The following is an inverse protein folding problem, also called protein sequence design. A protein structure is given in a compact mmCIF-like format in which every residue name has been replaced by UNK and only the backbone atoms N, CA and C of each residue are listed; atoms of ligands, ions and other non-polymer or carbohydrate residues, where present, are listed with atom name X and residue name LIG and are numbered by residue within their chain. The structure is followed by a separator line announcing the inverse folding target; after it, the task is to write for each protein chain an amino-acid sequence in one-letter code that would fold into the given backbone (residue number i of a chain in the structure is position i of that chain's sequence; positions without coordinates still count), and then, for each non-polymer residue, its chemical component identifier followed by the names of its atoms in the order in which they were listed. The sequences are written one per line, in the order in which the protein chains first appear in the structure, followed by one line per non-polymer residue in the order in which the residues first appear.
data_IF_123289666955
#
_entry.id   IF_123289666955
#
_cell.length_a   1.000
_cell.length_b   1.000
_cell.length_c   1.000
_cell.angle_alpha   90.00
_cell.angle_beta   90.00
_cell.angle_gamma   90.00
#
_symmetry.space_group_name_H-M   'P 1'
#
loop_
_entity.id
_entity.type
_entity.pdbx_description
1 polymer ?
#
# COMPACT_ATOMS: atom_id res chain seq x y z
N UNK A 1 26.63 -8.13 27.12
CA UNK A 1 25.48 -9.22 26.69
C UNK A 1 25.58 -8.51 25.11
N UNK A 2 24.85 -9.34 23.81
CA UNK A 2 25.04 -8.72 22.73
C UNK A 2 23.45 -8.17 22.93
N UNK A 3 23.79 -6.77 22.20
CA UNK A 3 23.06 -6.09 22.08
C UNK A 3 21.22 -6.74 21.34
N UNK A 4 21.39 -7.67 20.19
CA UNK A 4 20.89 -8.24 19.48
C UNK A 4 19.78 -9.29 20.06
N UNK A 5 21.06 -9.97 21.26
CA UNK A 5 20.18 -11.10 21.90
C UNK A 5 19.24 -10.38 22.70
N UNK A 6 19.17 -9.48 23.35
CA UNK A 6 18.10 -8.26 23.99
C UNK A 6 16.88 -7.43 23.57
N UNK A 7 17.45 -7.17 22.25
CA UNK A 7 16.25 -6.96 21.70
C UNK A 7 15.42 -8.25 20.93
N UNK A 8 15.89 -8.96 20.64
CA UNK A 8 15.09 -10.51 19.74
C UNK A 8 14.25 -11.43 21.60
N UNK A 9 14.85 -11.07 22.96
CA UNK A 9 14.17 -11.44 23.91
C UNK A 9 13.13 -10.37 23.95
N UNK A 10 13.31 -9.19 23.62
CA UNK A 10 11.95 -8.27 23.93
C UNK A 10 11.14 -8.09 23.33
N UNK A 11 11.35 -8.54 21.74
CA UNK A 11 10.73 -8.69 20.52
C UNK A 11 9.59 -10.04 20.60
N UNK A 12 9.88 -11.31 21.26
CA UNK A 12 9.27 -12.24 21.53
C UNK A 12 8.16 -12.12 22.57
N UNK A 13 8.94 -11.25 23.56
CA UNK A 13 8.21 -11.12 24.83
C UNK A 13 6.75 -10.73 24.94
N UNK A 14 6.45 -9.68 23.42
CA UNK A 14 5.50 -8.48 23.01
C UNK A 14 4.47 -9.65 22.00
N UNK A 15 4.86 -10.53 21.89
CA UNK A 15 3.98 -12.00 21.23
C UNK A 15 3.54 -12.68 22.31
N UNK A 16 3.49 -12.99 23.22
CA UNK A 16 3.50 -14.10 24.28
C UNK A 16 2.34 -13.93 25.08
N UNK A 17 2.13 -12.34 26.25
CA UNK A 17 1.74 -12.46 27.16
C UNK A 17 0.64 -10.99 27.37
N UNK A 18 -0.66 -12.19 27.05
CA UNK A 18 -1.88 -11.52 28.06
C UNK A 18 -1.31 -11.73 29.69
N UNK A 19 -1.09 -10.40 30.01
CA UNK A 19 -0.57 -10.25 31.85
C UNK A 19 0.53 -10.08 31.95
N UNK A 20 1.19 -9.18 32.28
CA UNK A 20 1.86 -8.33 33.66
C UNK A 20 2.47 -7.08 33.72
N UNK A 21 2.82 -5.98 34.47
CA UNK A 21 3.22 -4.15 33.91
C UNK A 21 4.64 -4.59 33.73
N UNK A 22 4.61 -3.09 33.47
CA UNK A 22 6.17 -2.45 32.96
C UNK A 22 7.05 -3.04 33.94
N UNK A 23 8.25 -3.97 33.37
CA UNK A 23 9.68 -4.72 33.85
C UNK A 23 10.28 -3.06 34.90
N UNK A 24 10.59 -3.30 35.70
CA UNK A 24 11.45 -2.51 36.59
C UNK A 24 13.05 -1.64 35.45
N UNK A 25 13.47 -2.55 34.69
CA UNK A 25 14.17 -2.62 33.85
C UNK A 25 14.14 -1.30 32.50
N UNK A 26 12.30 -1.72 32.07
CA UNK A 26 12.33 -0.93 31.25
C UNK A 26 11.87 1.07 31.70
N UNK A 27 11.85 0.58 32.87
CA UNK A 27 11.52 1.76 33.85
C UNK A 27 12.50 2.74 33.79
N UNK A 28 13.91 2.02 34.51
CA UNK A 28 15.15 2.18 34.61
C UNK A 28 15.46 3.00 33.60
N UNK A 29 15.44 2.33 32.19
CA UNK A 29 16.11 2.43 31.22
C UNK A 29 15.18 3.88 30.53
N UNK A 30 13.83 4.31 30.67
CA UNK A 30 12.96 5.38 30.33
C UNK A 30 13.11 6.51 30.65
N UNK A 31 13.74 5.88 32.53
CA UNK A 31 14.38 7.42 33.58
C UNK A 31 15.37 7.64 33.19
N UNK A 32 16.57 7.31 32.66
CA UNK A 32 18.09 7.54 32.12
C UNK A 32 17.66 8.24 30.89
N UNK A 33 17.07 7.79 29.91
CA UNK A 33 17.11 8.47 28.41
C UNK A 33 16.09 9.46 28.60
N UNK A 34 14.49 10.04 29.30
CA UNK A 34 13.85 10.67 29.42
C UNK A 34 14.33 11.67 30.86
N UNK A 35 14.82 11.42 31.61
CA UNK A 35 14.88 12.58 32.65
C UNK A 35 13.75 12.19 33.67
N UNK A 36 13.31 11.05 33.32
CA UNK A 36 11.54 10.80 34.21
C UNK A 36 11.61 10.64 35.48
N UNK A 37 10.78 10.39 36.46
CA UNK A 37 10.79 9.71 37.66
C UNK A 37 10.01 8.29 37.32
N UNK A 38 10.28 7.36 38.01
CA UNK A 38 9.83 6.04 38.13
C UNK A 38 8.32 5.85 36.97
N UNK A 39 7.52 6.83 38.15
CA UNK A 39 6.16 6.54 37.86
C UNK A 39 5.67 6.87 37.04
N UNK A 40 6.49 8.26 36.05
CA UNK A 40 6.29 8.76 34.83
C UNK A 40 6.70 8.07 33.64
N UNK A 41 7.86 7.11 33.61
CA UNK A 41 8.44 6.09 32.97
C UNK A 41 7.56 5.28 32.57
N UNK A 42 7.09 4.62 33.91
CA UNK A 42 5.61 3.50 34.07
C UNK A 42 4.59 3.84 33.34
N UNK A 43 4.30 4.82 33.44
CA UNK A 43 2.43 5.50 32.46
C UNK A 43 2.91 5.23 31.28
N UNK A 44 4.28 6.65 30.90
CA UNK A 44 4.41 6.52 29.13
C UNK A 44 4.90 5.31 28.39
N UNK A 45 5.64 4.19 29.34
CA UNK A 45 5.60 3.23 28.71
C UNK A 45 4.48 2.33 28.65
N UNK A 46 3.26 2.51 29.65
CA UNK A 46 2.06 1.30 29.15
C UNK A 46 1.59 2.35 28.00
N UNK A 47 1.19 4.05 28.00
CA UNK A 47 0.49 4.70 27.67
C UNK A 47 1.08 4.31 25.70
N UNK A 48 2.51 4.13 25.98
CA UNK A 48 3.51 3.82 24.34
C UNK A 48 2.71 2.56 23.88
N UNK A 49 2.84 1.29 24.58
CA UNK A 49 2.79 -0.10 24.45
C UNK A 49 1.14 -0.28 24.43
N UNK A 50 0.32 0.57 24.78
CA UNK A 50 -1.35 0.66 24.60
C UNK A 50 -1.96 1.65 23.49
N UNK A 51 -1.05 2.23 22.64
CA UNK A 51 -1.24 3.01 21.55
C UNK A 51 -0.96 1.74 20.34
N UNK A 52 -1.99 1.49 19.91
CA UNK A 52 -2.63 0.83 18.75
C UNK A 52 -2.81 1.60 17.70
N UNK A 53 -2.32 2.43 17.38
CA UNK A 53 -1.95 4.08 16.07
C UNK A 53 -0.72 3.66 16.02
N UNK A 54 0.43 3.03 16.47
CA UNK A 54 2.01 2.69 16.46
C UNK A 54 1.94 1.75 15.21
N UNK A 55 2.92 2.69 14.35
CA UNK A 55 3.42 1.21 12.65
C UNK A 55 4.14 0.68 13.54
N UNK A 56 3.50 -1.02 13.58
CA UNK A 56 4.48 -2.00 14.17
C UNK A 56 5.98 -2.00 12.63
N UNK A 57 6.97 -2.00 13.43
CA UNK A 57 7.95 -2.25 12.25
C UNK A 57 7.94 -3.64 12.04
N UNK A 58 7.57 -4.21 11.13
CA UNK A 58 7.39 -5.82 10.63
C UNK A 58 9.16 -6.34 11.35
N UNK A 59 9.25 -7.40 11.70
CA UNK A 59 10.49 -8.20 11.53
C UNK A 59 11.38 -8.26 10.05
N UNK A 60 10.57 -8.30 8.88
CA UNK A 60 10.65 -7.97 7.73
C UNK A 60 11.75 -6.90 7.14
N UNK A 61 10.94 -5.86 7.89
CA UNK A 61 11.30 -4.09 7.51
C UNK A 61 13.04 -4.41 8.54
N UNK A 62 12.54 -4.73 9.79
CA UNK A 62 14.27 -5.20 10.72
C UNK A 62 15.08 -5.81 9.76
N UNK A 63 14.88 -7.21 9.29
CA UNK A 63 15.89 -7.61 8.33
C UNK A 63 16.43 -6.95 7.17
N UNK A 64 15.55 -5.86 6.84
CA UNK A 64 15.86 -4.91 5.44
C UNK A 64 17.24 -3.90 5.94
N UNK A 65 16.79 -3.83 7.49
CA UNK A 65 18.19 -2.69 8.37
C UNK A 65 18.98 -2.89 8.30
N UNK A 66 19.83 -4.36 7.61
CA UNK A 66 20.96 -5.18 7.47
C UNK A 66 21.81 -4.82 6.15
N UNK A 67 21.18 -4.52 5.24
CA UNK A 67 21.46 -4.40 4.04
C UNK A 67 21.90 -2.80 3.36
N UNK A 68 22.90 -2.79 2.79
CA UNK A 68 24.11 -1.61 2.05
C UNK A 68 24.33 -1.85 0.81
N UNK A 69 24.44 -1.03 0.00
CA UNK A 69 24.12 0.50 0.16
C UNK A 69 22.61 1.56 0.77
N UNK A 70 22.35 1.87 1.67
CA UNK A 70 21.47 2.60 2.10
C UNK A 70 21.21 4.53 1.80
N UNK A 71 20.19 4.90 1.47
CA UNK A 71 20.03 6.66 1.90
C UNK A 71 19.30 6.71 3.34
N UNK A 72 19.72 7.99 3.05
CA UNK A 72 19.96 8.95 5.05
C UNK A 72 19.25 10.10 4.45
N UNK A 73 18.64 10.09 5.34
CA UNK A 73 17.83 11.76 5.60
C UNK A 73 18.64 12.01 6.48
N UNK A 74 19.86 13.48 6.06
CA UNK A 74 20.21 14.73 6.96
C UNK A 74 19.54 15.87 7.20
N UNK A 75 19.52 16.13 8.46
CA UNK A 75 19.50 17.81 8.75
C UNK A 75 20.07 18.24 9.82
N UNK A 76 20.40 19.39 10.02
CA UNK A 76 20.61 20.44 10.98
C UNK A 76 22.61 19.86 10.44
N UNK A 77 23.50 19.47 11.56
CA UNK A 77 24.84 19.32 11.78
C UNK A 77 25.48 18.52 10.75
N UNK A 78 24.57 17.17 10.39
CA UNK A 78 25.15 16.31 9.81
C UNK A 78 24.90 16.80 8.17
N UNK A 79 24.13 17.75 7.72
CA UNK A 79 23.69 18.39 6.28
C UNK A 79 25.14 18.98 5.97
N UNK A 80 26.40 19.52 6.89
CA UNK A 80 27.69 19.51 6.45
C UNK A 80 28.50 18.41 5.96
N UNK A 81 29.29 18.78 4.33
CA UNK A 81 30.03 17.68 4.01
C UNK A 81 31.12 17.57 4.45
N UNK A 82 31.39 18.18 5.14
CA UNK A 82 33.61 18.18 6.00
C UNK A 82 32.85 17.28 7.16
N UNK A 83 32.12 17.53 7.96
CA UNK A 83 31.34 16.98 9.50
C UNK A 83 31.09 15.46 8.50
N UNK A 84 30.57 15.13 7.71
CA UNK A 84 30.11 13.85 7.13
C UNK A 84 31.96 13.05 6.55
N UNK A 85 32.29 13.56 6.15
CA UNK A 85 33.91 12.69 5.96
C UNK A 85 34.31 12.76 6.96
N UNK A 86 34.55 13.54 8.00
CA UNK A 86 35.26 13.37 9.59
C UNK A 86 34.85 12.20 10.06
N UNK A 87 33.42 11.95 10.07
CA UNK A 87 32.44 11.00 10.94
C UNK A 87 32.69 9.78 10.50
N UNK A 88 32.20 9.64 9.17
CA UNK A 88 32.22 8.16 8.51
C UNK A 88 33.71 8.35 7.98
N UNK A 89 35.18 8.67 8.00
CA UNK A 89 35.92 8.00 7.34
C UNK A 89 36.02 8.18 5.97
N UNK A 90 35.26 8.73 5.03
CA UNK A 90 35.15 9.31 3.64
C UNK A 90 36.69 9.47 3.15
N UNK A 91 37.07 8.68 2.03
CA UNK A 91 38.12 9.47 1.48
C UNK A 91 37.73 10.26 0.50
N UNK A 92 36.86 10.71 -0.11
CA UNK A 92 36.59 11.54 -1.47
C UNK A 92 35.25 12.30 -0.34
N UNK A 93 34.97 13.54 -0.67
CA UNK A 93 34.02 14.78 0.06
C UNK A 93 32.57 14.00 -0.61
N UNK A 94 31.40 13.49 0.29
CA UNK A 94 30.33 13.31 -0.03
C UNK A 94 29.54 14.14 -0.90
N UNK A 95 28.65 13.79 -2.01
CA UNK A 95 27.34 13.97 -2.92
C UNK A 95 26.72 14.31 -2.19
N UNK A 96 25.84 15.34 -1.35
CA UNK A 96 24.69 15.33 -0.65
C UNK A 96 23.48 16.12 -1.95
N UNK A 97 22.46 15.24 -1.73
CA UNK A 97 21.31 15.66 -2.93
C UNK A 97 20.46 16.11 -1.62
N UNK A 98 20.31 17.72 -2.70
CA UNK A 98 18.73 18.35 -1.80
C UNK A 98 17.48 17.37 -1.69
N UNK A 99 17.16 17.32 -0.40
CA UNK A 99 15.70 16.46 0.19
C UNK A 99 14.96 16.94 1.13
N UNK A 100 13.83 16.64 1.23
CA UNK A 100 12.70 17.38 2.12
C UNK A 100 11.70 16.20 2.80
N UNK A 101 11.35 16.41 3.69
CA UNK A 101 10.76 15.05 4.71
C UNK A 101 9.31 16.51 5.30
N UNK A 102 8.13 16.12 4.65
CA UNK A 102 7.01 16.66 4.74
C UNK A 102 6.22 15.85 5.43
N UNK A 103 5.36 16.76 6.25
CA UNK A 103 4.30 16.40 7.69
C UNK A 103 5.48 16.50 8.59
N UNK A 104 7.20 16.68 9.04
CA UNK A 104 7.34 17.12 9.83
C UNK A 104 8.42 18.36 10.10
N UNK A 105 8.48 18.11 11.37
CA UNK A 105 9.37 19.82 11.68
C UNK A 105 10.33 19.36 13.23
N UNK A 106 11.43 20.12 13.32
CA UNK A 106 12.48 20.22 14.30
C UNK A 106 11.84 20.32 14.80
N UNK A 107 11.73 19.78 16.16
CA UNK A 107 11.54 19.85 17.62
C UNK A 107 12.53 19.32 18.75
N UNK A 108 12.47 20.42 19.96
CA UNK A 108 13.07 20.26 21.01
C UNK A 108 12.71 18.71 21.74
N UNK A 109 13.59 17.95 22.00
CA UNK A 109 13.31 16.60 22.77
C UNK A 109 14.27 16.96 24.04
N UNK A 110 14.16 17.27 24.96
CA UNK A 110 15.11 17.78 25.91
C UNK A 110 15.84 18.32 25.46
N UNK A 111 17.24 18.35 25.49
CA UNK A 111 18.81 18.76 25.01
C UNK A 111 18.71 18.88 23.61
N UNK A 112 17.96 17.81 23.45
CA UNK A 112 18.41 17.42 21.56
C UNK A 112 17.29 18.00 20.41
N UNK A 113 17.20 18.28 19.11
CA UNK A 113 16.41 18.48 18.57
C UNK A 113 16.67 17.21 17.05
N UNK A 114 15.39 16.85 17.76
CA UNK A 114 14.93 15.59 16.82
C UNK A 114 13.41 16.16 15.72
N UNK A 115 13.29 15.24 14.56
CA UNK A 115 12.51 15.34 13.69
C UNK A 115 11.23 14.84 14.32
N UNK A 116 10.01 15.83 14.84
CA UNK A 116 8.74 15.43 14.77
C UNK A 116 7.50 15.99 14.24
N UNK A 117 6.19 15.77 15.07
CA UNK A 117 4.91 16.71 14.37
C UNK A 117 4.49 15.89 13.09
N UNK A 118 3.10 16.09 12.78
CA UNK A 118 2.45 15.24 12.07
C UNK A 118 1.28 16.19 11.42
N UNK A 119 1.43 17.64 11.31
CA UNK A 119 0.38 18.78 10.59
C UNK A 119 0.58 18.66 9.28
N UNK A 120 -0.34 19.36 8.63
CA UNK A 120 -0.43 19.28 7.19
C UNK A 120 0.16 20.62 6.76
N UNK A 121 1.60 20.82 6.60
CA UNK A 121 2.47 22.10 5.95
C UNK A 121 3.65 22.24 6.28
N UNK A 122 4.01 21.27 7.54
CA UNK A 122 5.18 21.04 8.03
C UNK A 122 6.40 20.56 7.00
N UNK A 123 7.70 20.73 6.99
CA UNK A 123 8.72 20.41 6.19
C UNK A 123 10.04 20.79 6.99
N UNK A 124 10.48 19.33 7.08
CA UNK A 124 12.29 19.66 7.22
C UNK A 124 12.92 19.33 5.95
N UNK A 125 14.13 20.62 5.35
CA UNK A 125 14.17 20.71 4.21
C UNK A 125 16.09 20.02 5.00
N UNK A 126 16.77 19.08 4.29
CA UNK A 126 17.77 18.64 4.37
C UNK A 126 18.69 17.91 2.96
N UNK A 127 19.20 16.64 3.50
CA UNK A 127 19.73 16.32 2.43
C UNK A 127 19.68 14.78 2.25
N UNK A 128 20.17 14.26 1.49
CA UNK A 128 20.67 12.81 1.22
C UNK A 128 21.47 12.44 1.02
N UNK A 129 21.82 11.39 1.66
CA UNK A 129 23.59 10.79 1.21
C UNK A 129 23.09 9.21 1.57
N UNK A 130 24.13 8.86 0.73
CA UNK A 130 23.96 6.81 0.86
C UNK A 130 25.17 6.44 1.51
N UNK A 131 24.15 5.76 2.64
CA UNK A 131 25.74 5.45 3.31
C UNK A 131 25.93 3.76 3.45
N UNK A 132 27.45 3.37 2.59
CA UNK A 132 28.09 2.41 2.34
C UNK A 132 27.87 1.01 2.92
N UNK A 133 28.08 1.09 4.22
CA UNK A 133 28.61 0.24 5.00
C UNK A 133 28.08 0.33 6.11
N UNK A 134 28.07 -1.04 7.55
CA UNK A 134 27.78 -0.97 8.53
C UNK A 134 28.35 0.17 9.57
N UNK A 135 29.82 0.07 9.19
CA UNK A 135 30.38 0.86 10.43
C UNK A 135 30.37 2.63 9.93
N UNK A 136 29.26 2.77 8.59
CA UNK A 136 29.22 4.16 8.56
C UNK A 136 28.23 4.89 9.38
N UNK A 137 27.29 3.49 9.68
CA UNK A 137 26.00 3.64 10.26
C UNK A 137 25.94 4.35 11.71
N UNK A 138 26.89 3.09 12.32
CA UNK A 138 27.29 2.77 13.18
C UNK A 138 27.78 4.26 13.89
N UNK A 139 28.55 4.47 12.91
CA UNK A 139 29.60 6.44 13.49
C UNK A 139 27.94 7.39 13.23
N UNK A 140 27.36 6.91 12.26
CA UNK A 140 26.03 8.14 12.42
C UNK A 140 25.46 7.95 13.64
N UNK A 141 24.88 6.39 14.56
CA UNK A 141 23.94 6.30 15.62
C UNK A 141 24.85 7.06 16.71
N UNK A 142 26.88 6.59 16.77
CA UNK A 142 27.26 6.94 17.71
C UNK A 142 27.52 8.64 17.54
N UNK A 143 27.12 9.63 16.58
CA UNK A 143 27.44 11.29 16.37
C UNK A 143 26.66 12.18 17.56
N UNK A 144 25.40 11.78 17.59
CA UNK A 144 23.98 12.51 18.29
C UNK A 144 23.92 11.45 19.55
N UNK A 145 24.47 10.69 19.94
CA UNK A 145 24.45 9.52 21.20
C UNK A 145 22.77 8.86 20.94
N UNK A 146 22.71 7.41 21.90
CA UNK A 146 22.32 6.58 22.07
C UNK A 146 20.38 6.87 22.22
N UNK A 147 20.27 7.86 22.00
CA UNK A 147 18.91 8.05 21.98
C UNK A 147 17.70 8.88 20.79
N UNK A 148 18.42 8.60 19.51
CA UNK A 148 18.28 8.52 18.31
C UNK A 148 17.92 7.53 18.02
N UNK A 149 16.61 6.58 17.14
CA UNK A 149 16.00 5.25 16.60
C UNK A 149 16.12 5.64 15.14
N UNK A 150 16.90 4.77 14.69
CA UNK A 150 17.04 4.84 12.98
C UNK A 150 15.98 4.59 12.87
N UNK A 151 14.91 4.93 12.15
CA UNK A 151 13.81 5.08 11.59
C UNK A 151 13.99 4.89 9.88
N UNK A 152 14.24 4.06 9.20
CA UNK A 152 14.14 4.05 7.88
C UNK A 152 12.33 4.43 7.30
N UNK A 153 12.28 5.66 6.93
CA UNK A 153 11.15 6.39 6.38
C UNK A 153 11.25 5.98 4.91
N UNK A 154 10.71 4.74 4.36
CA UNK A 154 10.37 4.72 2.85
C UNK A 154 9.26 5.01 2.33
N UNK A 155 9.08 6.06 1.22
CA UNK A 155 8.06 6.89 0.79
C UNK A 155 7.40 5.60 0.46
N UNK A 156 6.64 4.95 1.06
CA UNK A 156 5.45 3.66 1.30
C UNK A 156 4.31 4.11 0.60
N UNK A 157 4.25 5.17 0.32
CA UNK A 157 2.63 5.70 -0.71
C UNK A 157 2.56 5.88 -2.18
N UNK A 158 3.77 5.79 -2.57
CA UNK A 158 3.46 6.10 -4.14
C UNK A 158 2.71 5.33 -5.20
N UNK A 159 2.32 4.09 -4.25
CA UNK A 159 1.99 2.90 -5.06
C UNK A 159 0.23 3.00 -5.08
N UNK A 160 -0.79 3.54 -3.75
CA UNK A 160 -1.38 3.42 -3.86
C UNK A 160 -2.68 4.75 -4.26
N UNK A 161 -1.70 5.58 -5.21
CA UNK A 161 -2.52 6.98 -5.41
C UNK A 161 -3.13 6.64 -6.80
N UNK A 162 -2.95 5.40 -7.87
CA UNK A 162 -3.56 5.52 -9.11
C UNK A 162 -5.00 4.81 -8.88
N UNK A 163 -5.08 3.42 -8.28
CA UNK A 163 -6.30 3.37 -8.19
C UNK A 163 -7.29 3.66 -7.18
N UNK A 164 -6.92 4.40 -6.22
CA UNK A 164 -7.27 5.32 -5.38
C UNK A 164 -8.18 6.37 -5.72
N UNK A 165 -7.04 7.04 -6.74
CA UNK A 165 -7.64 8.18 -7.75
C UNK A 165 -9.12 7.85 -8.05
N UNK A 166 -9.37 6.68 -8.95
CA UNK A 166 -9.99 6.19 -9.89
C UNK A 166 -10.91 6.00 -8.85
N UNK A 167 -10.80 5.38 -7.71
CA UNK A 167 -11.73 4.90 -7.02
C UNK A 167 -12.68 5.89 -6.16
N UNK A 168 -12.02 6.87 -6.03
CA UNK A 168 -12.00 8.24 -5.52
C UNK A 168 -13.20 9.20 -7.02
N UNK A 169 -12.75 8.76 -8.08
CA UNK A 169 -13.96 9.27 -9.12
C UNK A 169 -15.19 8.52 -9.26
N UNK A 170 -15.09 7.20 -9.08
CA UNK A 170 -16.25 6.35 -8.80
C UNK A 170 -17.90 6.77 -7.89
N UNK A 171 -16.77 7.03 -6.84
CA UNK A 171 -17.70 7.46 -5.74
C UNK A 171 -17.81 8.20 -5.83
N UNK A 172 -17.60 9.44 -6.11
CA UNK A 172 -18.00 11.30 -6.65
C UNK A 172 -18.92 10.76 -7.64
N UNK A 173 -19.01 10.07 -8.54
CA UNK A 173 -20.23 9.88 -9.52
C UNK A 173 -20.81 9.17 -9.10
N UNK A 174 -20.93 7.99 -8.21
CA UNK A 174 -22.06 7.39 -8.03
C UNK A 174 -23.05 8.20 -6.46
N UNK A 175 -22.02 8.85 -5.65
CA UNK A 175 -22.52 9.97 -4.83
C UNK A 175 -23.48 10.89 -5.05
N UNK A 176 -23.56 11.36 -6.48
CA UNK A 176 -24.41 11.87 -7.26
C UNK A 176 -25.53 11.55 -7.50
N UNK A 177 -25.91 10.52 -7.83
CA UNK A 177 -26.75 9.48 -8.08
C UNK A 177 -27.20 9.57 -6.64
N UNK A 178 -28.51 9.08 -6.51
CA UNK A 178 -29.53 8.75 -5.26
C UNK A 178 -28.94 7.73 -4.30
N UNK A 179 -27.71 7.21 -4.18
CA UNK A 179 -27.36 5.72 -3.68
C UNK A 179 -26.57 6.41 -2.46
N UNK A 180 -26.25 5.74 -1.23
CA UNK A 180 -25.02 5.51 -0.72
C UNK A 180 -23.50 4.94 -1.38
N UNK A 181 -22.90 5.45 -0.84
CA UNK A 181 -21.19 5.29 -1.70
C UNK A 181 -20.13 5.01 -0.05
N UNK A 182 -20.30 3.97 -0.24
CA UNK A 182 -19.06 3.26 0.85
C UNK A 182 -17.36 3.37 0.23
N UNK A 183 -16.46 3.93 0.76
CA UNK A 183 -15.57 3.99 0.34
C UNK A 183 -14.35 3.49 0.94
N UNK A 184 -13.19 2.50 1.30
CA UNK A 184 -12.66 1.64 2.40
C UNK A 184 -11.25 2.07 1.77
N UNK A 185 -10.28 2.45 2.94
CA UNK A 185 -8.63 2.77 2.27
C UNK A 185 -7.87 2.11 3.31
N UNK A 186 -6.58 2.31 2.78
CA UNK A 186 -5.59 1.30 3.15
C UNK A 186 -4.90 2.19 4.68
N UNK A 187 -5.06 3.81 4.34
CA UNK A 187 -3.82 4.26 4.71
C UNK A 187 -4.64 5.58 5.99
N UNK A 188 -3.94 6.40 6.79
CA UNK A 188 -3.80 7.47 6.93
C UNK A 188 -3.58 8.57 5.81
N UNK A 189 -3.97 8.51 4.50
CA UNK A 189 -4.30 9.56 3.45
C UNK A 189 -5.34 10.03 4.00
N UNK A 190 -4.88 11.60 4.79
CA UNK A 190 -5.50 12.37 5.56
C UNK A 190 -6.94 12.89 4.59
N UNK A 191 -8.25 12.66 4.72
CA UNK A 191 -9.60 12.88 4.28
C UNK A 191 -9.04 14.09 2.78
N UNK A 192 -9.01 13.64 1.97
CA UNK A 192 -9.40 14.06 0.79
C UNK A 192 -10.83 14.52 1.34
N UNK A 193 -10.62 15.97 0.71
CA UNK A 193 -12.38 16.44 1.14
C UNK A 193 -13.10 16.19 -0.11
N UNK A 194 -13.49 14.59 -0.11
CA UNK A 194 -14.65 14.69 -0.77
C UNK A 194 -15.94 14.67 -0.17
N UNK A 195 -16.19 15.77 -0.04
CA UNK A 195 -17.77 16.58 0.70
C UNK A 195 -18.91 15.95 -0.19
N UNK A 196 -19.24 15.07 -0.46
CA UNK A 196 -20.43 14.49 -1.13
C UNK A 196 -20.96 13.87 -0.26
N UNK A 197 -22.34 14.15 0.06
CA UNK A 197 -23.34 14.14 1.23
C UNK A 197 -23.52 12.58 1.52
N UNK A 198 -23.41 11.82 0.60
CA UNK A 198 -24.03 10.42 0.46
C UNK A 198 -22.42 9.76 0.24
N UNK A 199 -21.14 10.16 0.81
CA UNK A 199 -20.03 9.28 0.72
C UNK A 199 -19.65 9.62 2.22
N UNK A 200 -19.83 7.70 2.75
CA UNK A 200 -19.38 7.38 3.90
C UNK A 200 -17.90 6.83 3.70
N UNK A 201 -16.67 7.47 4.71
CA UNK A 201 -14.71 6.96 4.14
C UNK A 201 -15.01 6.20 5.76
N UNK A 202 -13.96 5.02 5.04
CA UNK A 202 -14.13 4.19 6.63
C UNK A 202 -12.18 4.10 6.66
N UNK A 203 -11.61 4.52 7.27
CA UNK A 203 -9.82 4.35 7.43
C UNK A 203 -9.37 3.44 8.06
N UNK A 204 -7.99 3.02 8.06
CA UNK A 204 -7.64 1.43 8.50
C UNK A 204 -7.69 0.44 7.96
N UNK A 205 -8.64 0.08 6.88
CA UNK A 205 -8.91 -1.17 6.05
C UNK A 205 -7.56 -1.74 5.22
N UNK A 206 -6.72 -1.71 6.11
CA UNK A 206 -5.12 -3.06 5.29
C UNK A 206 -5.43 -4.04 4.80
N UNK A 207 -5.82 -4.78 3.49
CA UNK A 207 -5.36 -5.46 2.68
C UNK A 207 -4.71 -6.58 2.65
N UNK A 208 -3.16 -6.29 3.33
CA UNK A 208 -2.26 -6.77 3.55
C UNK A 208 -2.05 -7.66 5.35
N UNK A 209 -3.41 -6.76 5.64
CA UNK A 209 -3.90 -7.37 7.13
C UNK A 209 -4.73 -8.84 7.26
N UNK A 210 -4.26 -10.07 7.67
CA UNK A 210 -5.46 -10.72 7.95
C UNK A 210 -6.56 -10.40 8.64
N UNK A 211 -6.96 -9.10 9.42
CA UNK A 211 -7.70 -8.92 10.11
C UNK A 211 -8.69 -7.57 9.55
N UNK A 212 -8.24 -7.61 8.09
CA UNK A 212 -9.24 -6.33 7.04
C UNK A 212 -10.82 -6.83 7.04
N UNK A 213 -10.68 -8.15 6.98
CA UNK A 213 -12.18 -8.26 6.62
C UNK A 213 -12.70 -8.49 7.74
N UNK A 214 -12.48 -9.09 9.02
CA UNK A 214 -13.20 -8.39 10.81
C UNK A 214 -13.34 -7.19 10.74
N UNK A 215 -12.66 -6.21 10.30
CA UNK A 215 -12.64 -4.88 10.62
C UNK A 215 -13.30 -4.12 9.91
N UNK A 216 -13.24 -4.67 9.17
CA UNK A 216 -14.71 -4.14 7.50
C UNK A 216 -16.35 -4.72 7.92
N UNK A 217 -15.86 -5.56 8.40
CA UNK A 217 -17.59 -6.56 8.93
C UNK A 217 -18.09 -5.59 10.23
N UNK A 218 -17.02 -5.48 11.46
CA UNK A 218 -17.19 -4.35 12.63
C UNK A 218 -18.00 -3.03 12.21
N UNK A 219 -17.17 -2.67 10.88
CA UNK A 219 -17.71 -1.08 10.83
C UNK A 219 -18.78 -1.10 10.39
N UNK A 220 -19.19 -2.15 9.38
CA UNK A 220 -20.36 -2.41 8.42
C UNK A 220 -21.88 -3.02 9.65
N UNK A 221 -21.38 -3.43 10.37
CA UNK A 221 -22.54 -3.64 12.16
C UNK A 221 -22.94 -2.83 12.79
N UNK A 222 -21.58 -2.00 12.83
CA UNK A 222 -21.55 -0.80 13.80
C UNK A 222 -22.76 0.59 12.89
N UNK A 223 -22.97 0.72 12.07
CA UNK A 223 -23.52 1.23 10.60
C UNK A 223 -24.84 1.11 10.33
N UNK A 224 -25.60 -0.27 10.95
CA UNK A 224 -26.70 -1.04 9.74
C UNK A 224 -26.45 -1.36 8.74
N UNK A 225 -25.53 -1.69 8.33
CA UNK A 225 -25.58 -1.91 6.75
C UNK A 225 -25.44 -3.49 6.45
N UNK A 226 -26.71 -3.94 5.84
CA UNK A 226 -26.94 -5.05 5.93
C UNK A 226 -26.69 -5.94 4.78
N UNK A 227 -26.66 -4.93 3.58
CA UNK A 227 -26.21 -5.42 2.26
C UNK A 227 -25.60 -4.20 1.70
N UNK A 228 -24.89 -5.30 0.39
CA UNK A 228 -23.62 -4.63 -0.22
C UNK A 228 -24.26 -4.49 -2.12
N UNK A 229 -24.66 -3.47 -2.48
CA UNK A 229 -24.96 -3.52 -3.95
C UNK A 229 -24.04 -3.72 -4.22
N UNK A 230 -22.70 -2.81 -4.66
CA UNK A 230 -21.69 -2.99 -5.34
C UNK A 230 -19.69 -3.03 -4.49
N UNK A 231 -19.43 -4.11 -4.74
CA UNK A 231 -17.93 -4.48 -4.36
C UNK A 231 -17.08 -4.22 -5.15
N UNK A 232 -16.16 -3.29 -5.25
CA UNK A 232 -15.05 -2.93 -5.91
C UNK A 232 -14.06 -2.63 -4.99
N UNK A 233 -12.75 -3.69 -5.60
CA UNK A 233 -12.15 -3.76 -4.80
C UNK A 233 -10.78 -3.46 -5.78
N UNK A 234 -9.96 -2.77 -4.85
CA UNK A 234 -8.90 -1.83 -6.29
C UNK A 234 -7.72 -1.51 -5.50
N UNK A 235 -7.26 -2.74 -4.37
CA UNK A 235 -5.78 -2.64 -3.99
C UNK A 235 -5.12 -3.37 -4.95
N UNK A 236 -3.93 -2.72 -5.13
CA UNK A 236 -2.88 -2.93 -5.80
C UNK A 236 -1.46 -2.62 -5.33
N UNK A 237 0.17 -3.19 -5.54
CA UNK A 237 1.33 -2.91 -5.59
C UNK A 237 1.56 -3.62 -6.57
N UNK A 238 2.84 -2.18 -7.19
CA UNK A 238 3.07 -2.77 -8.31
C UNK A 238 4.91 -2.14 -8.11
N UNK A 239 5.84 -3.27 -8.18
CA UNK A 239 6.70 -2.94 -8.05
C UNK A 239 7.93 -3.62 -9.42
N UNK A 240 8.62 -2.92 -9.79
CA UNK A 240 9.46 -3.22 -10.98
C UNK A 240 10.02 -4.67 -10.98
N UNK A 241 10.58 -5.69 -11.97
CA UNK A 241 11.41 -6.30 -11.00
C UNK A 241 12.27 -7.01 -12.93
N UNK A 242 13.13 -7.66 -12.75
CA UNK A 242 13.80 -8.10 -13.42
C UNK A 242 14.22 -9.50 -13.49
N UNK A 243 14.89 -10.00 -15.04
CA UNK A 243 15.90 -11.71 -14.62
C UNK A 243 17.23 -11.62 -14.08
N UNK A 244 17.99 -9.98 -13.65
CA UNK A 244 18.76 -9.87 -13.18
C UNK A 244 18.37 -9.38 -11.93
N UNK A 245 17.36 -8.66 -11.45
CA UNK A 245 17.40 -8.11 -10.24
C UNK A 245 15.86 -8.38 -9.87
N UNK A 246 15.31 -9.48 -9.58
CA UNK A 246 14.51 -10.30 -8.83
C UNK A 246 14.12 -9.64 -7.52
N UNK A 247 12.93 -9.68 -6.82
CA UNK A 247 13.21 -9.37 -5.24
C UNK A 247 11.67 -10.18 -4.68
N UNK A 248 12.23 -11.06 -3.63
CA UNK A 248 11.42 -11.62 -2.81
C UNK A 248 10.27 -10.92 -2.04
N UNK A 249 10.88 -10.04 -1.57
CA UNK A 249 9.99 -8.99 -0.61
C UNK A 249 8.87 -8.11 -1.47
N UNK A 250 8.88 -7.58 -2.50
CA UNK A 250 8.53 -7.57 -3.90
C UNK A 250 7.37 -8.19 -4.23
N UNK A 251 7.27 -9.21 -4.50
CA UNK A 251 6.50 -10.23 -5.14
C UNK A 251 5.55 -11.08 -3.84
N UNK A 252 6.34 -11.14 -2.54
CA UNK A 252 4.99 -11.29 -1.25
C UNK A 252 4.45 -10.52 -1.17
N UNK A 253 4.62 -8.97 -1.58
CA UNK A 253 4.05 -7.82 -1.18
C UNK A 253 2.86 -7.98 -2.31
N UNK A 254 3.13 -8.31 -3.19
CA UNK A 254 2.27 -8.20 -4.65
C UNK A 254 1.21 -8.92 -4.34
N UNK A 255 1.64 -10.32 -3.75
CA UNK A 255 0.54 -11.25 -3.48
C UNK A 255 -0.47 -11.24 -2.29
N UNK A 256 0.32 -10.65 -1.56
CA UNK A 256 -0.51 -10.28 -0.27
C UNK A 256 -2.02 -9.34 -0.25
N UNK A 257 -1.25 -8.30 -1.39
CA UNK A 257 -2.00 -7.06 -1.46
C UNK A 257 -2.96 -7.26 -3.15
N UNK A 258 -2.61 -7.88 -3.94
CA UNK A 258 -3.56 -8.07 -5.27
C UNK A 258 -4.13 -9.69 -5.40
N UNK A 259 -3.94 -10.22 -4.43
CA UNK A 259 -4.48 -11.72 -4.66
C UNK A 259 -4.87 -12.13 -3.10
N UNK A 260 -4.76 -12.20 -1.74
CA UNK A 260 -4.60 -12.67 -0.43
C UNK A 260 -5.74 -11.81 -0.18
N UNK A 261 -5.51 -10.59 0.15
CA UNK A 261 -6.30 -9.61 0.78
C UNK A 261 -7.56 -9.55 -0.11
N UNK A 262 -7.81 -9.29 -1.23
CA UNK A 262 -8.97 -9.57 -1.57
C UNK A 262 -9.89 -10.48 -2.04
N UNK A 263 -8.93 -12.02 -1.78
CA UNK A 263 -9.54 -12.97 -2.10
C UNK A 263 -10.23 -13.19 -0.77
N UNK A 264 -9.73 -13.22 0.73
CA UNK A 264 -10.22 -13.56 1.80
C UNK A 264 -11.28 -12.09 2.11
N UNK A 265 -10.84 -11.09 1.85
CA UNK A 265 -12.44 -10.02 1.57
C UNK A 265 -13.12 -10.74 1.59
N UNK A 266 -13.15 -11.26 0.49
CA UNK A 266 -14.86 -11.98 -0.59
C UNK A 266 -15.28 -12.44 0.31
N UNK A 267 -14.48 -13.41 0.72
CA UNK A 267 -15.18 -14.99 1.52
C UNK A 267 -15.32 -14.28 2.76
N UNK A 268 -15.02 -13.45 3.37
CA UNK A 268 -15.18 -13.31 4.72
C UNK A 268 -16.72 -12.62 4.46
N UNK A 269 -16.82 -11.21 3.64
CA UNK A 269 -18.09 -10.21 3.19
C UNK A 269 -19.04 -11.63 3.05
N UNK A 270 -18.84 -12.36 2.51
CA UNK A 270 -19.65 -13.62 1.69
C UNK A 270 -20.06 -14.78 3.00
N UNK A 271 -19.25 -14.69 3.84
CA UNK A 271 -19.53 -15.71 5.02
C UNK A 271 -20.33 -14.95 6.20
N UNK A 272 -20.05 -13.85 6.27
CA UNK A 272 -20.55 -12.80 7.29
C UNK A 272 -22.17 -13.29 7.96
N UNK A 273 -23.09 -12.89 6.28
CA UNK A 273 -24.26 -12.81 6.24
C UNK A 273 -24.44 -13.28 4.85
N UNK A 274 -25.56 -14.08 4.53
CA UNK A 274 -26.18 -14.37 3.31
C UNK A 274 -26.57 -12.97 2.80
N UNK A 275 -26.99 -12.18 3.57
CA UNK A 275 -27.52 -10.98 3.12
C UNK A 275 -26.85 -10.01 2.79
N UNK A 276 -25.62 -9.74 3.13
CA UNK A 276 -24.54 -8.85 2.72
C UNK A 276 -23.96 -9.31 1.44
N UNK A 277 -23.87 -10.17 1.41
CA UNK A 277 -23.18 -10.20 -0.36
C UNK A 277 -24.93 -11.38 -1.04
N UNK A 278 -25.43 -10.51 -1.39
CA UNK A 278 -26.77 -11.27 -1.86
C UNK A 278 -27.25 -10.96 -3.33
N UNK A 279 -28.19 -11.93 -4.00
CA UNK A 279 -28.69 -12.01 -5.39
C UNK A 279 -28.58 -10.70 -6.29
N UNK A 280 -28.28 -9.76 -5.56
CA UNK A 280 -28.40 -8.16 -6.31
C UNK A 280 -26.71 -8.01 -6.03
N UNK A 281 -25.96 -8.47 -5.64
CA UNK A 281 -24.42 -7.65 -5.34
C UNK A 281 -23.97 -8.27 -6.18
N UNK A 282 -22.79 -7.11 -6.63
CA UNK A 282 -22.41 -7.26 -7.44
C UNK A 282 -20.74 -6.95 -6.76
N UNK A 283 -19.41 -8.16 -7.39
CA UNK A 283 -17.97 -7.82 -7.05
C UNK A 283 -17.53 -7.84 -8.14
N UNK A 284 -16.21 -6.71 -8.22
CA UNK A 284 -15.94 -6.15 -9.36
C UNK A 284 -13.81 -6.09 -8.26
N UNK A 285 -13.49 -7.00 -8.96
CA UNK A 285 -11.68 -7.00 -8.56
C UNK A 285 -11.07 -6.55 -9.95
N UNK A 286 -10.26 -5.23 -9.52
CA UNK A 286 -9.73 -4.55 -10.63
C UNK A 286 -8.26 -5.50 -10.76
N UNK A 287 -8.02 -5.78 -11.63
CA UNK A 287 -6.94 -7.09 -12.17
C UNK A 287 -6.60 -5.61 -12.99
N UNK A 288 -5.49 -6.21 -14.23
CA UNK A 288 -4.77 -5.32 -15.46
C UNK A 288 -4.67 -6.28 -16.38
N UNK A 289 -4.57 -5.80 -17.71
CA UNK A 289 -3.94 -6.72 -19.01
C UNK A 289 -3.17 -7.60 -18.58
N UNK A 290 -1.83 -7.09 -17.60
CA UNK A 290 -1.16 -8.36 -16.85
C UNK A 290 -1.54 -8.95 -16.78
N UNK A 291 -2.69 -9.52 -16.40
CA UNK A 291 -3.02 -10.77 -15.77
C UNK A 291 -4.04 -11.77 -16.62
N UNK A 292 -3.25 -11.76 -17.86
CA UNK A 292 -3.67 -12.51 -19.08
C UNK A 292 -2.29 -12.80 -19.55
N UNK A 293 -2.65 -14.38 -19.84
CA UNK A 293 -1.51 -15.28 -19.84
C UNK A 293 -1.74 -15.08 -21.52
N UNK A 294 -2.13 -14.87 -22.30
CA UNK A 294 -2.83 -15.07 -23.60
C UNK A 294 -2.13 -13.44 -24.28
N UNK A 295 -2.17 -12.13 -23.54
CA UNK A 295 -1.70 -11.06 -23.89
C UNK A 295 -0.18 -10.98 -24.03
N UNK A 296 0.69 -11.96 -22.65
CA UNK A 296 1.94 -12.09 -23.13
C UNK A 296 2.90 -11.67 -24.28
N UNK A 297 3.34 -10.81 -24.75
CA UNK A 297 3.60 -10.90 -26.26
C UNK A 297 5.35 -11.00 -25.95
N UNK A 298 6.15 -10.84 -26.71
CA UNK A 298 7.68 -10.88 -27.22
C UNK A 298 7.69 -9.50 -27.25
N UNK A 299 7.11 -8.58 -27.82
CA UNK A 299 7.43 -6.38 -27.90
C UNK A 299 7.44 -6.65 -26.63
N UNK A 300 6.81 -6.77 -25.14
CA UNK A 300 7.09 -6.45 -23.82
C UNK A 300 7.81 -6.90 -23.42
N UNK A 301 8.28 -7.88 -23.80
CA UNK A 301 9.76 -8.91 -22.91
C UNK A 301 8.73 -9.63 -21.64
N UNK A 302 9.82 -9.93 -20.81
CA UNK A 302 10.02 -10.53 -19.61
C UNK A 302 10.14 -9.58 -18.32
N UNK A 303 10.21 -10.20 -17.13
CA UNK A 303 10.06 -9.24 -16.50
C UNK A 303 8.69 -9.19 -15.73
N UNK A 304 8.89 -8.36 -14.08
CA UNK A 304 6.92 -7.92 -13.22
C UNK A 304 6.81 -8.84 -13.07
N UNK A 305 7.51 -10.04 -12.64
CA UNK A 305 7.34 -11.42 -12.45
C UNK A 305 5.80 -11.52 -11.38
N UNK A 306 6.02 -10.98 -10.39
CA UNK A 306 5.08 -10.42 -9.06
C UNK A 306 3.87 -9.81 -9.31
N UNK A 307 4.04 -8.82 -10.31
CA UNK A 307 2.68 -7.67 -10.62
C UNK A 307 1.69 -9.17 -11.72
N UNK A 308 2.39 -9.71 -12.90
CA UNK A 308 1.80 -10.41 -14.02
C UNK A 308 1.09 -11.43 -13.08
N UNK A 309 1.95 -12.07 -12.58
CA UNK A 309 1.50 -13.48 -11.44
C UNK A 309 0.69 -13.19 -10.70
N UNK A 310 0.37 -11.91 -10.20
CA UNK A 310 -0.53 -11.96 -8.85
C UNK A 310 -1.72 -11.22 -9.49
N UNK A 311 -2.06 -10.49 -10.60
CA UNK A 311 -3.05 -10.28 -11.34
C UNK A 311 -3.65 -11.71 -11.90
N UNK A 312 -2.63 -12.56 -12.41
CA UNK A 312 -3.36 -13.87 -12.84
C UNK A 312 -3.82 -14.72 -12.08
N UNK A 313 -2.94 -14.86 -10.50
CA UNK A 313 -3.57 -15.05 -9.73
C UNK A 313 -5.06 -14.46 -9.14
N UNK A 314 -5.13 -13.42 -9.10
CA UNK A 314 -6.32 -13.08 -9.03
C UNK A 314 -7.27 -13.45 -9.86
N UNK A 315 -6.70 -13.20 -11.02
CA UNK A 315 -8.55 -13.59 -12.30
C UNK A 315 -8.64 -15.01 -11.89
N UNK A 316 -7.80 -16.07 -11.46
CA UNK A 316 -8.08 -17.55 -10.88
C UNK A 316 -8.83 -17.52 -9.60
N UNK A 317 -8.14 -16.43 -8.45
CA UNK A 317 -9.47 -17.02 -7.20
C UNK A 317 -10.71 -16.06 -7.81
N UNK A 318 -10.94 -15.00 -8.46
CA UNK A 318 -12.06 -14.57 -9.25
C UNK A 318 -13.20 -15.70 -9.82
N UNK A 319 -12.32 -16.41 -10.37
CA UNK A 319 -12.99 -17.34 -11.39
C UNK A 319 -13.27 -18.05 -10.46
N UNK A 320 -12.49 -19.04 -9.32
CA UNK A 320 -13.10 -19.93 -8.03
C UNK A 320 -14.61 -19.63 -7.45
N UNK A 321 -14.30 -18.11 -6.80
CA UNK A 321 -15.52 -17.41 -6.27
C UNK A 321 -16.17 -17.55 -6.85
N UNK A 322 -16.65 -17.02 -8.36
CA UNK A 322 -17.60 -16.97 -9.50
C UNK A 322 -18.26 -18.44 -8.98
N UNK A 323 -17.90 -19.87 -8.86
CA UNK A 323 -18.11 -20.89 -8.52
C UNK A 323 -19.18 -21.01 -7.11
N UNK A 324 -18.19 -20.70 -5.94
CA UNK A 324 -18.99 -20.72 -5.28
C UNK A 324 -19.95 -19.84 -5.01
N UNK A 325 -20.21 -18.68 -5.73
CA UNK A 325 -21.20 -17.72 -5.38
C UNK A 325 -22.70 -17.94 -6.12
N UNK A 326 -22.25 -18.71 -7.04
CA UNK A 326 -23.05 -18.89 -8.08
C UNK A 326 -24.46 -19.33 -7.47
N UNK A 327 -24.72 -20.42 -6.65
CA UNK A 327 -26.17 -20.51 -5.81
C UNK A 327 -26.58 -19.12 -5.64
N UNK A 328 -25.72 -18.62 -4.61
CA UNK A 328 -26.43 -16.95 -4.18
C UNK A 328 -26.63 -16.10 -5.04
N UNK A 329 -26.42 -16.41 -6.68
CA UNK A 329 -26.68 -15.60 -7.01
C UNK A 329 -25.45 -13.60 -7.15
N UNK A 330 -24.58 -13.88 -6.43
CA UNK A 330 -23.86 -12.93 -6.64
C UNK A 330 -22.89 -13.19 -7.60
N UNK A 331 -22.70 -11.88 -8.50
CA UNK A 331 -22.06 -12.01 -10.02
C UNK A 331 -20.73 -10.99 -9.29
N UNK A 332 -19.47 -11.33 -10.03
CA UNK A 332 -18.04 -11.55 -9.55
C UNK A 332 -17.58 -11.31 -11.10
N UNK A 333 -16.65 -10.71 -11.20
CA UNK A 333 -15.48 -10.40 -12.26
C UNK A 333 -14.49 -9.44 -11.90
N UNK A 334 -13.43 -10.04 -12.89
CA UNK A 334 -12.18 -9.39 -12.82
C UNK A 334 -12.23 -8.43 -13.82
N UNK A 335 -11.57 -7.30 -14.08
CA UNK A 335 -11.30 -6.22 -14.95
C UNK A 335 -9.84 -5.63 -15.10
N UNK A 336 -9.80 -5.30 -16.64
CA UNK A 336 -8.47 -4.34 -16.80
C UNK A 336 -9.70 -2.96 -16.86
N UNK A 337 -9.03 -2.24 -16.26
CA UNK A 337 -9.46 -0.78 -15.82
C UNK A 337 -9.65 0.19 -16.86
N UNK A 338 -8.29 -0.02 -17.43
CA UNK A 338 -7.72 1.01 -18.42
C UNK A 338 -6.12 1.13 -18.24
N UNK A 339 -5.17 1.46 -19.63
CA UNK A 339 -3.97 2.14 -19.00
C UNK A 339 -4.21 3.83 -18.35
N UNK A 340 -3.74 4.12 -16.90
CA UNK A 340 -4.46 5.53 -16.93
C UNK A 340 -2.65 6.62 -16.64
N UNK A 341 -2.74 7.63 -16.77
CA UNK A 341 -2.04 8.65 -16.75
C UNK A 341 -2.29 9.05 -15.34
N UNK A 342 -0.98 8.74 -14.59
CA UNK A 342 -1.08 8.83 -12.99
C UNK A 342 0.72 9.00 -12.36
N UNK A 343 0.58 9.27 -11.43
CA UNK A 343 2.06 9.13 -10.68
C UNK A 343 2.72 7.94 -10.67
N UNK A 344 1.74 7.04 -10.28
CA UNK A 344 2.47 5.32 -10.93
C UNK A 344 2.95 5.02 -11.87
N UNK A 345 2.68 5.09 -13.15
CA UNK A 345 2.39 5.07 -14.45
C UNK A 345 4.08 5.80 -14.70
N UNK A 346 3.96 7.21 -14.28
CA UNK A 346 5.05 7.54 -14.59
C UNK A 346 6.03 7.62 -13.46
N UNK A 347 6.15 7.00 -12.27
CA UNK A 347 6.96 6.34 -11.39
C UNK A 347 8.02 5.73 -11.60
N UNK A 348 7.03 4.43 -12.35
CA UNK A 348 8.04 3.28 -13.13
C UNK A 348 7.69 3.38 -14.67
N UNK A 349 8.15 5.07 -14.68
CA UNK A 349 9.07 5.10 -16.16
C UNK A 349 7.60 4.29 -17.39
N UNK A 350 6.80 4.61 -17.46
CA UNK A 350 5.27 4.08 -18.35
C UNK A 350 4.86 5.39 -19.10
N UNK A 351 4.65 6.51 -18.33
CA UNK A 351 4.74 7.74 -18.83
C UNK A 351 5.21 8.11 -20.52
N UNK A 352 6.32 7.62 -20.80
CA UNK A 352 6.44 7.85 -22.06
C UNK A 352 5.87 7.15 -23.21
N UNK A 353 4.52 5.90 -22.67
CA UNK A 353 3.95 4.87 -23.51
C UNK A 353 2.28 5.44 -23.48
N UNK A 354 2.23 6.76 -22.41
CA UNK A 354 0.85 7.30 -22.24
C UNK A 354 -0.10 7.67 -23.79
N UNK A 355 0.93 8.32 -24.56
CA UNK A 355 0.30 8.38 -26.20
C UNK A 355 -0.18 7.10 -26.75
N UNK A 356 0.87 6.77 -27.21
CA UNK A 356 1.03 5.55 -28.23
C UNK A 356 0.25 4.11 -27.46
N UNK A 357 0.18 4.39 -26.00
CA UNK A 357 -0.53 2.88 -25.03
C UNK A 357 -2.14 3.45 -24.68
N UNK A 358 -2.66 4.60 -25.73
CA UNK A 358 -4.01 5.14 -25.52
C UNK A 358 -4.17 5.32 -23.80
N UNK A 359 -3.62 5.66 -23.09
CA UNK A 359 -3.55 5.72 -21.36
C UNK A 359 -4.62 6.75 -21.56
N UNK A 360 -5.29 6.75 -20.42
CA UNK A 360 -6.19 8.33 -20.38
C UNK A 360 -6.49 8.23 -18.83
N UNK A 361 -7.10 9.25 -18.58
CA UNK A 361 -6.94 10.24 -17.05
C UNK A 361 -8.39 9.01 -16.20
N UNK A 362 -7.38 9.12 -15.42
CA UNK A 362 -8.84 8.56 -13.87
C UNK A 362 -10.13 8.54 -14.48
N UNK A 363 -10.85 10.14 -14.28
CA UNK A 363 -11.84 10.15 -14.61
C UNK A 363 -12.59 9.20 -15.86
N UNK A 364 -11.92 9.20 -16.93
CA UNK A 364 -12.26 8.65 -18.15
C UNK A 364 -12.07 7.09 -18.01
N UNK A 365 -11.69 6.42 -16.88
CA UNK A 365 -11.40 5.21 -16.52
C UNK A 365 -12.90 4.91 -15.65
N UNK A 366 -13.00 5.50 -14.68
CA UNK A 366 -14.02 5.69 -13.50
C UNK A 366 -15.20 5.37 -14.36
N UNK A 367 -15.27 6.72 -14.96
CA UNK A 367 -16.72 6.86 -16.24
C UNK A 367 -17.49 5.59 -16.73
N UNK A 368 -16.47 4.81 -17.66
CA UNK A 368 -16.49 3.59 -18.61
C UNK A 368 -16.85 2.15 -17.73
N UNK A 369 -16.00 2.15 -16.54
CA UNK A 369 -16.26 1.44 -15.39
C UNK A 369 -17.67 1.36 -14.83
N UNK A 370 -17.75 2.45 -14.18
CA UNK A 370 -19.05 2.41 -13.43
C UNK A 370 -20.55 2.50 -14.92
N UNK A 371 -20.33 2.56 -16.70
CA UNK A 371 -21.02 2.54 -16.94
C UNK A 371 -21.33 1.09 -17.64
N UNK A 372 -19.96 0.34 -17.44
CA UNK A 372 -20.03 -1.23 -17.51
C UNK A 372 -20.05 -2.15 -16.67
N UNK A 373 -20.53 -1.33 -15.28
CA UNK A 373 -21.25 -1.86 -13.63
C UNK A 373 -22.69 -2.37 -14.18
N UNK A 374 -23.20 -1.52 -14.98
CA UNK A 374 -24.36 -1.05 -14.97
C UNK A 374 -24.99 -2.36 -15.84
N UNK A 375 -23.77 -2.64 -16.89
CA UNK A 375 -24.53 -4.01 -17.69
C UNK A 375 -23.84 -5.59 -17.20
N UNK A 376 -23.27 -5.32 -16.27
CA UNK A 376 -22.61 -6.87 -15.35
C UNK A 376 -23.97 -7.20 -14.47
N UNK A 377 -23.76 -8.61 -15.03
CA UNK A 377 -24.90 -9.72 -14.32
C UNK A 377 -24.23 -10.71 -13.70
N UNK A 378 -25.19 -11.78 -13.82
CA UNK A 378 -24.90 -13.20 -13.77
C UNK A 378 -24.43 -14.45 -14.89
N UNK A 379 -25.11 -13.37 -16.31
CA UNK A 379 -24.50 -13.97 -17.26
C UNK A 379 -22.77 -13.79 -17.66
N UNK A 380 -22.28 -12.77 -17.48
CA UNK A 380 -20.95 -12.20 -17.25
C UNK A 380 -20.07 -12.85 -15.90
N UNK A 381 -20.65 -13.50 -15.14
CA UNK A 381 -19.71 -14.01 -13.62
C UNK A 381 -18.44 -15.25 -13.94
N UNK A 382 -17.24 -14.86 -13.77
CA UNK A 382 -16.94 -15.76 -13.46
C UNK A 382 -15.88 -15.17 -15.02
N UNK A 383 -16.10 -14.05 -15.45
CA UNK A 383 -14.95 -13.78 -16.40
C UNK A 383 -13.93 -12.53 -16.09
N UNK A 384 -13.40 -12.32 -17.26
CA UNK A 384 -12.46 -10.92 -17.01
C UNK A 384 -12.66 -9.94 -18.46
N UNK A 385 -12.69 -8.39 -18.33
CA UNK A 385 -13.18 -7.77 -19.10
C UNK A 385 -12.22 -6.63 -18.79
N UNK A 386 -12.19 -5.70 -20.18
CA UNK A 386 -11.96 -4.62 -20.27
C UNK A 386 -13.01 -3.74 -20.88
N UNK A 387 -13.69 -3.15 -20.38
CA UNK A 387 -14.48 -1.97 -20.63
C UNK A 387 -14.21 -1.16 -21.53
N UNK A 388 -13.39 -0.69 -21.49
CA UNK A 388 -12.38 0.16 -22.80
C UNK A 388 -11.83 -0.47 -23.96
N UNK A 389 -12.23 -1.89 -24.49
CA UNK A 389 -11.53 -2.45 -25.12
C UNK A 389 -10.25 -2.71 -25.30
N UNK A 390 -10.06 -3.11 -26.68
CA UNK A 390 -8.69 -3.16 -26.48
C UNK A 390 -7.60 -2.03 -26.63
N UNK A 391 -8.58 -0.43 -26.91
CA UNK A 391 -7.95 0.46 -27.19
C UNK A 391 -6.27 1.17 -26.40
N UNK A 392 -6.48 0.30 -24.93
CA UNK A 392 -5.63 0.65 -24.02
C UNK A 392 -4.48 -0.47 -23.54
N UNK A 393 -4.84 -1.44 -24.49
CA UNK A 393 -3.93 -3.09 -24.38
C UNK A 393 -3.02 -2.69 -25.28
N UNK A 394 -1.67 -2.63 -24.97
CA UNK A 394 -0.64 -2.06 -25.26
C UNK A 394 -0.29 -3.73 -26.78
N UNK A 395 -0.56 -5.20 -25.76
CA UNK A 395 -0.44 -5.98 -26.88
C UNK A 395 -1.66 -6.75 -27.66
N UNK A 396 -2.78 -6.47 -27.40
CA UNK A 396 -3.76 -6.59 -28.22
C UNK A 396 -4.18 -6.80 -29.61
N UNK A 397 -3.47 -5.91 -30.78
CA UNK A 397 -3.24 -5.77 -31.99
C UNK A 397 -2.30 -7.37 -32.37
N UNK A 398 -0.95 -7.55 -31.96
CA UNK A 398 -0.05 -8.67 -32.09
C UNK A 398 -0.58 -9.93 -31.60
N UNK A 399 -1.60 -10.03 -30.92
CA UNK A 399 -2.51 -11.45 -30.19
C UNK A 399 -3.60 -11.59 -30.80
N UNK A 400 -4.33 -10.70 -30.64
CA UNK A 400 -5.83 -11.14 -30.60
C UNK A 400 -6.44 -10.11 -32.00
N UNK A 401 -5.52 -9.39 -32.66
CA UNK A 401 -5.62 -8.74 -34.64
C UNK A 401 -6.02 -7.73 -34.30
N UNK A 402 -6.29 -6.90 -35.21
CA UNK A 402 -6.90 -5.42 -35.19
C UNK A 402 -7.51 -4.72 -34.37
N UNK A 403 -7.31 -4.03 -33.64
CA UNK A 403 -8.38 -3.16 -32.44
C UNK A 403 -9.35 -2.67 -32.88
N UNK A 404 -9.29 -1.97 -34.41
CA UNK A 404 -10.67 -1.81 -34.58
C UNK A 404 -11.51 -2.50 -34.96
N UNK A 405 -11.41 -3.96 -34.74
CA UNK A 405 -12.40 -4.99 -35.59
C UNK A 405 -12.61 -5.51 -33.81
N UNK A 406 -12.31 -5.37 -33.00
CA UNK A 406 -12.35 -5.61 -31.74
C UNK A 406 -13.09 -5.79 -30.88
N UNK A 407 -14.83 -5.79 -29.95
CA UNK A 407 -15.56 -5.40 -29.57
C UNK A 407 -14.83 -4.41 -28.29
N UNK A 408 -16.25 -3.59 -28.37
CA UNK A 408 -15.65 -2.63 -26.70
C UNK A 408 -17.14 -2.95 -26.23
N UNK A 409 -17.70 -3.01 -25.21
CA UNK A 409 -16.35 -3.82 -23.98
C UNK A 409 -15.61 -5.35 -24.64
N UNK A 410 -14.42 -5.04 -24.04
CA UNK A 410 -13.62 -6.65 -24.75
C UNK A 410 -13.60 -7.19 -23.59
N UNK A 411 -14.37 -8.70 -23.98
CA UNK A 411 -13.94 -9.82 -23.02
C UNK A 411 -12.43 -10.59 -23.09
N UNK A 412 -11.36 -10.11 -22.07
CA UNK A 412 -10.31 -10.53 -22.07
C UNK A 412 -10.07 -12.00 -22.06
N UNK A 413 -8.83 -12.80 -23.07
CA UNK A 413 -8.37 -14.15 -22.49
C UNK A 413 -8.06 -14.33 -21.23
N UNK A 414 -7.94 -15.49 -20.48
CA UNK A 414 -6.84 -15.32 -19.15
C UNK A 414 -6.00 -16.00 -19.67
#
# INVERSE_FOLDING_TARGET
MDLLTELESLAQKCETTSSSGVSPLDITSWQTLFDFNASKAEEEITDHRANLNRIAISAEHWATQKTYPVPYFFYGTLADEDRLVALLGLEERPQLTPAKVRRARVEMRGKYRGVGGWERGDEVKGWMFVVGCEGHEDALRGYETDAYEVVRYFHDDDVAAEQQEMMGRIAEMKAQGSGASLVFTRTNLGRRNFQAKNISYVPKIDLESPDAGRDLVQFLEAHGIEHLDIVIVTAGYFAIESLKEPSYSAQKRMYRTCVIGPTILVTTLANKDEKLLGSTSKVILVSSESGSITLRHKSEGGGNYGHHASKTALNMSAKLLSLDLKDRGVAICTVHPGFMRTEMTRNVGFDKYWDEGGAVTPDVAAKTLIEWIETFDMSKTGQYWAPRGAGDIGTAEPVLGPKDKLPTPLQLPW
#
